data_IF_704956421876
#
_entry.id   IF_704956421876
#
_cell.length_a   1.000
_cell.length_b   1.000
_cell.length_c   1.000
_cell.angle_alpha   90.00
_cell.angle_beta   90.00
_cell.angle_gamma   90.00
#
_symmetry.space_group_name_H-M   'P 1'
#
loop_
_entity.id
_entity.type
_entity.pdbx_description
1 polymer ?
#
# COMPACT_ATOMS: atom_id res chain seq x y z
N UNK A 1 -2.48 -13.24 -18.54
CA UNK A 1 -1.24 -12.88 -18.60
C UNK A 1 -0.33 -13.62 -17.66
N UNK A 2 0.87 -14.03 -18.17
CA UNK A 2 1.70 -14.56 -16.97
C UNK A 2 1.85 -13.50 -15.85
N UNK A 3 1.84 -13.52 -14.47
CA UNK A 3 2.32 -12.55 -13.37
C UNK A 3 3.79 -12.99 -13.16
N UNK A 4 4.45 -12.18 -13.49
CA UNK A 4 5.93 -11.93 -13.45
C UNK A 4 6.46 -12.37 -11.57
N UNK A 5 7.44 -12.96 -12.02
CA UNK A 5 7.95 -13.17 -9.88
C UNK A 5 8.33 -11.44 -9.66
N UNK A 6 7.67 -10.74 -8.64
CA UNK A 6 8.24 -9.70 -8.11
C UNK A 6 9.68 -9.91 -7.31
N UNK A 7 10.78 -8.75 -8.00
CA UNK A 7 11.64 -8.59 -7.54
C UNK A 7 11.20 -8.12 -6.09
N UNK A 8 11.72 -8.92 -5.45
CA UNK A 8 11.47 -8.37 -3.32
C UNK A 8 11.90 -7.02 -2.86
N UNK A 9 13.19 -7.12 -3.56
CA UNK A 9 14.11 -6.26 -3.17
C UNK A 9 14.35 -4.68 -3.18
N UNK A 10 13.40 -4.54 -4.48
CA UNK A 10 13.27 -3.16 -5.16
C UNK A 10 12.17 -2.45 -4.79
N UNK A 11 10.94 -3.20 -3.89
CA UNK A 11 9.78 -2.75 -3.60
C UNK A 11 9.47 -2.05 -2.54
N UNK A 12 10.52 -2.05 -1.83
CA UNK A 12 10.76 -1.93 -0.30
C UNK A 12 12.07 -0.58 -0.26
N UNK A 13 11.89 -0.04 1.00
CA UNK A 13 12.64 1.22 1.36
C UNK A 13 13.66 0.64 1.77
N UNK A 14 15.34 1.32 1.54
CA UNK A 14 16.34 0.90 2.37
C UNK A 14 16.38 1.30 3.98
N UNK A 15 16.68 0.02 4.83
CA UNK A 15 16.40 0.57 6.45
C UNK A 15 15.09 -0.57 6.52
N UNK A 16 14.02 -1.08 5.59
CA UNK A 16 12.90 -1.76 5.75
C UNK A 16 13.14 -3.08 6.54
N UNK A 17 14.02 -3.81 6.65
CA UNK A 17 14.46 -4.54 7.17
C UNK A 17 14.99 -4.99 8.73
N UNK A 18 15.26 -3.48 9.27
CA UNK A 18 15.95 -2.89 10.38
C UNK A 18 14.75 -2.57 11.22
N UNK A 19 13.65 -1.88 10.32
CA UNK A 19 12.56 -1.83 11.20
C UNK A 19 11.61 -2.30 11.91
N UNK A 20 11.70 -2.49 13.49
CA UNK A 20 10.80 -3.28 14.14
C UNK A 20 9.46 -3.49 13.71
N UNK A 21 8.92 -3.13 12.73
CA UNK A 21 7.86 -3.69 11.77
C UNK A 21 8.15 -5.20 11.25
N UNK A 22 9.34 -5.13 10.82
CA UNK A 22 9.72 -6.56 10.20
C UNK A 22 9.31 -7.68 11.27
N UNK A 23 9.72 -7.83 12.32
CA UNK A 23 9.23 -8.57 13.41
C UNK A 23 8.04 -8.68 13.40
N UNK A 24 6.71 -7.91 13.08
CA UNK A 24 5.56 -8.28 13.21
C UNK A 24 4.52 -8.73 12.47
N UNK A 25 5.34 -8.90 11.31
CA UNK A 25 4.63 -9.52 9.98
C UNK A 25 4.40 -11.18 10.51
N UNK A 26 2.90 -11.59 10.46
CA UNK A 26 3.59 -13.06 9.39
C UNK A 26 3.60 -13.06 7.89
N UNK A 27 4.27 -14.35 7.59
CA UNK A 27 5.13 -14.10 6.31
C UNK A 27 3.54 -14.31 5.14
N UNK A 28 2.67 -14.42 5.11
CA UNK A 28 1.53 -14.39 4.05
C UNK A 28 0.87 -12.87 4.02
N UNK A 29 1.20 -12.19 5.57
CA UNK A 29 0.52 -10.68 5.02
C UNK A 29 1.75 -9.90 4.60
N UNK A 30 2.95 -10.18 4.45
CA UNK A 30 4.02 -9.90 3.66
C UNK A 30 4.26 -10.09 2.34
N UNK A 31 3.47 -11.24 2.08
CA UNK A 31 3.17 -11.47 0.33
C UNK A 31 2.48 -10.91 -0.15
N UNK A 32 1.14 -10.51 0.95
CA UNK A 32 0.00 -9.61 0.26
C UNK A 32 0.26 -8.50 0.16
N UNK A 33 0.61 -7.52 0.98
CA UNK A 33 1.21 -5.92 1.16
C UNK A 33 2.43 -6.09 -0.11
N UNK A 34 3.06 -6.89 -0.56
CA UNK A 34 4.31 -6.81 -1.77
C UNK A 34 3.21 -6.74 -2.75
N UNK A 35 2.87 -7.94 -2.75
CA UNK A 35 1.32 -8.03 -4.24
C UNK A 35 0.68 -7.13 -4.58
N UNK A 36 0.16 -6.67 -3.33
CA UNK A 36 -0.86 -4.74 -3.31
C UNK A 36 0.54 -3.89 -3.87
N UNK A 37 1.28 -3.63 -3.46
CA UNK A 37 2.22 -2.55 -3.78
C UNK A 37 2.15 -2.20 -5.34
N UNK A 38 3.13 -3.51 -5.95
CA UNK A 38 3.12 -4.07 -7.25
C UNK A 38 1.85 -3.44 -8.38
N UNK A 39 0.51 -3.40 -7.42
CA UNK A 39 -0.83 -3.57 -8.32
C UNK A 39 -1.46 -2.29 -7.90
N UNK A 40 -0.74 -1.45 -6.91
CA UNK A 40 -1.32 -0.01 -6.73
C UNK A 40 -1.87 0.92 -8.64
N UNK A 41 -2.52 1.83 -8.38
CA UNK A 41 -3.24 2.44 -9.08
C UNK A 41 -3.41 3.68 -8.21
N UNK A 42 -2.95 4.92 -9.03
CA UNK A 42 -3.79 6.32 -8.03
C UNK A 42 -5.14 6.70 -8.51
N UNK A 43 -5.77 6.24 -7.65
CA UNK A 43 -6.99 6.95 -7.00
C UNK A 43 -7.50 8.67 -6.68
N UNK A 44 -8.74 8.78 -7.09
CA UNK A 44 -8.90 10.19 -6.84
C UNK A 44 -9.26 10.16 -5.70
N UNK A 45 -8.89 11.86 -4.71
CA UNK A 45 -8.96 11.98 -3.67
C UNK A 45 -10.25 12.04 -3.55
N UNK A 46 -11.62 11.84 -2.83
CA UNK A 46 -12.89 11.63 -3.20
C UNK A 46 -13.47 13.20 -2.62
N UNK A 47 -13.23 14.26 -3.04
CA UNK A 47 -13.31 15.55 -3.12
C UNK A 47 -14.73 16.02 -4.31
N UNK A 48 -15.87 16.68 -3.99
CA UNK A 48 -16.85 16.78 -5.03
C UNK A 48 -16.22 17.95 -5.98
N UNK A 49 -15.10 18.41 -5.90
CA UNK A 49 -14.49 19.65 -6.76
C UNK A 49 -13.64 19.00 -7.18
N UNK A 50 -13.12 18.12 -7.72
CA UNK A 50 -12.08 17.80 -8.29
C UNK A 50 -11.99 17.97 -9.53
N UNK A 51 -11.91 19.14 -9.99
CA UNK A 51 -11.62 19.40 -11.32
C UNK A 51 -9.61 19.43 -11.81
N UNK A 52 -9.32 19.50 -10.20
CA UNK A 52 -7.85 20.29 -9.97
C UNK A 52 -7.08 19.84 -9.10
N UNK A 53 -7.33 18.17 -8.63
CA UNK A 53 -6.94 17.25 -7.70
C UNK A 53 -5.41 17.20 -7.43
N UNK A 54 -4.75 17.91 -7.15
CA UNK A 54 -3.28 17.70 -7.03
C UNK A 54 -3.05 16.68 -5.78
N UNK A 55 -3.68 15.52 -5.48
CA UNK A 55 -3.89 14.97 -4.73
C UNK A 55 -4.95 13.69 -4.72
N UNK A 56 -4.59 12.37 -4.40
CA UNK A 56 -5.12 11.76 -4.21
C UNK A 56 -4.63 10.32 -3.64
N UNK A 57 -5.24 8.95 -3.76
CA UNK A 57 -4.50 7.90 -2.77
C UNK A 57 -4.10 6.77 -3.70
N UNK A 58 -3.32 5.76 -3.10
CA UNK A 58 -3.12 4.78 -3.70
C UNK A 58 -3.51 3.26 -3.63
N UNK A 59 -4.11 3.20 -4.73
CA UNK A 59 -5.73 2.02 -4.25
C UNK A 59 -5.27 1.06 -5.25
N UNK A 60 -5.95 -0.05 -4.45
CA UNK A 60 -6.00 -1.54 -5.47
C UNK A 60 -6.95 -2.05 -4.62
N UNK A 61 -7.89 -2.23 -6.30
CA UNK A 61 -9.11 -3.09 -5.95
C UNK A 61 -9.00 -4.40 -6.77
N UNK A 62 -9.34 -5.58 -5.71
CA UNK A 62 -9.22 -6.88 -5.84
C UNK A 62 -10.27 -7.75 -5.16
N UNK A 63 -10.19 -8.84 -5.91
CA UNK A 63 -11.33 -10.09 -5.58
C UNK A 63 -10.79 -10.74 -4.81
N UNK A 64 -11.20 -11.13 -4.03
CA UNK A 64 -10.63 -13.01 -2.54
C UNK A 64 -10.09 -13.83 -3.78
N UNK A 65 -10.61 -14.29 -5.11
CA UNK A 65 -10.05 -15.29 -5.92
C UNK A 65 -8.57 -14.75 -6.50
N UNK A 66 -8.25 -13.71 -6.82
CA UNK A 66 -7.06 -12.57 -7.01
C UNK A 66 -6.52 -12.63 -6.23
N UNK A 67 -6.73 -12.91 -4.95
CA UNK A 67 -5.55 -12.46 -3.49
C UNK A 67 -4.95 -14.03 -3.56
N UNK A 68 -6.73 -14.89 -3.34
CA UNK A 68 -5.97 -16.38 -3.03
C UNK A 68 -5.08 -16.85 -3.97
N UNK A 69 -5.17 -16.55 -5.55
CA UNK A 69 -4.39 -17.15 -6.34
C UNK A 69 -2.96 -16.37 -6.26
N UNK A 70 -3.01 -14.79 -5.73
CA UNK A 70 -1.26 -14.36 -5.61
C UNK A 70 -0.69 -14.96 -4.54
N UNK A 71 -1.11 -15.15 -3.53
CA UNK A 71 -0.49 -15.46 -2.36
C UNK A 71 -0.33 -16.29 -1.79
N UNK A 72 -1.41 -17.67 -2.77
CA UNK A 72 -1.76 -19.21 -2.25
C UNK A 72 -2.22 -19.32 -0.79
N UNK A 73 -3.32 -18.59 -0.69
CA UNK A 73 -4.27 -18.56 0.77
C UNK A 73 -5.67 -19.11 0.49
N UNK A 74 -6.12 -19.52 1.83
CA UNK A 74 -7.48 -20.05 1.18
C UNK A 74 -8.69 -18.40 1.58
N UNK A 75 -9.67 -18.60 1.09
CA UNK A 75 -10.61 -17.42 1.27
C UNK A 75 -10.86 -17.02 2.81
N UNK A 76 -10.79 -17.67 3.57
CA UNK A 76 -10.62 -17.42 5.15
C UNK A 76 -9.83 -15.84 5.60
N UNK A 77 -9.15 -16.83 5.11
CA UNK A 77 -7.28 -16.13 5.02
C UNK A 77 -7.22 -14.83 4.48
N UNK A 78 -7.36 -14.72 3.48
CA UNK A 78 -8.15 -13.65 2.77
C UNK A 78 -7.88 -11.73 4.05
N UNK A 79 -9.60 -12.34 3.98
CA UNK A 79 -9.95 -11.02 5.72
C UNK A 79 -9.41 -11.11 6.52
N UNK A 80 -8.55 -11.99 7.16
CA UNK A 80 -7.49 -12.17 8.44
C UNK A 80 -6.42 -11.26 8.05
N UNK A 81 -5.78 -11.43 6.56
CA UNK A 81 -4.59 -10.40 6.52
C UNK A 81 -4.75 -9.36 5.88
N UNK A 82 -5.65 -8.83 5.48
CA UNK A 82 -6.37 -7.59 5.28
C UNK A 82 -6.51 -6.64 6.15
N UNK A 83 -7.27 -7.68 7.54
CA UNK A 83 -7.40 -6.67 8.99
C UNK A 83 -5.49 -6.42 9.26
N UNK A 84 -4.89 -7.96 9.04
CA UNK A 84 -3.86 -7.46 9.83
C UNK A 84 -2.73 -6.43 9.41
N UNK A 85 -2.83 -6.05 7.77
CA UNK A 85 -2.01 -4.87 7.11
C UNK A 85 -3.10 -3.88 7.92
N UNK A 86 -3.93 -3.53 7.75
CA UNK A 86 -4.80 -2.56 8.73
C UNK A 86 -4.44 -2.26 9.92
N UNK A 87 -4.49 -3.07 10.97
CA UNK A 87 -4.04 -3.31 12.42
C UNK A 87 -2.37 -2.18 12.55
N UNK A 88 -1.50 -2.85 11.60
CA UNK A 88 -0.06 -2.57 11.21
C UNK A 88 0.10 -0.98 10.66
N UNK A 89 -1.03 -0.61 10.00
CA UNK A 89 -1.19 0.53 9.80
C UNK A 89 -0.43 0.87 8.32
N UNK A 90 -0.22 -0.21 7.34
CA UNK A 90 0.39 0.09 6.61
C UNK A 90 -0.61 -0.11 4.98
N UNK A 91 -2.10 -0.55 5.83
CA UNK A 91 -3.01 0.16 4.51
C UNK A 91 -4.13 -0.02 5.33
N UNK A 92 -5.21 0.76 4.70
CA UNK A 92 -6.93 0.58 4.94
C UNK A 92 -7.33 -0.27 3.75
N UNK A 93 -8.12 -0.94 3.93
CA UNK A 93 -9.04 -1.51 3.92
C UNK A 93 -10.67 -1.98 3.62
N UNK A 94 -11.42 -2.27 2.92
CA UNK A 94 -12.97 -2.27 2.67
C UNK A 94 -13.64 -3.50 2.17
N UNK A 95 -13.90 -4.15 2.51
CA UNK A 95 -14.44 -5.25 1.87
C UNK A 95 -16.27 -5.12 1.83
N UNK A 96 -16.34 -5.42 0.13
CA UNK A 96 -18.00 -5.58 0.32
C UNK A 96 -17.96 -6.51 -1.04
N UNK A 97 -19.07 -6.70 -1.35
CA UNK A 97 -19.65 -7.69 -2.66
C UNK A 97 -19.17 -7.82 -3.93
N UNK A 98 -18.17 -6.56 -4.29
CA UNK A 98 -17.17 -6.41 -5.58
C UNK A 98 -15.90 -6.84 -5.25
N UNK A 99 -15.40 -6.54 -4.14
CA UNK A 99 -14.33 -7.45 -3.93
C UNK A 99 -13.67 -6.65 -2.20
N UNK A 100 -12.40 -6.34 -2.40
CA UNK A 100 -11.21 -5.86 -1.46
C UNK A 100 -11.49 -4.78 -2.11
N UNK A 101 -11.25 -3.09 -1.49
CA UNK A 101 -10.49 -2.11 -1.94
C UNK A 101 -9.43 -1.72 -0.51
N UNK A 102 -8.29 -1.53 -1.30
CA UNK A 102 -7.52 -1.51 -0.59
C UNK A 102 -6.74 0.05 -0.88
N UNK A 103 -6.28 0.76 0.49
CA UNK A 103 -5.50 1.91 -0.06
C UNK A 103 -4.25 1.67 1.00
N UNK A 104 -2.75 2.17 0.21
CA UNK A 104 -1.68 2.20 0.49
C UNK A 104 -0.94 3.27 1.02
N UNK A 105 -1.64 4.21 0.23
CA UNK A 105 -0.61 5.57 0.51
C UNK A 105 -1.44 6.63 -0.04
N UNK A 106 -0.92 7.81 -0.42
CA UNK A 106 -1.32 8.86 -1.02
C UNK A 106 -0.09 9.06 -2.24
N UNK A 107 -1.05 9.98 -3.14
CA UNK A 107 -0.06 10.73 -4.03
C UNK A 107 -0.19 12.13 -4.15
N UNK A 108 0.71 12.69 -4.49
CA UNK A 108 0.72 14.50 -4.78
C UNK A 108 1.39 15.20 -5.85
N UNK A 109 0.75 16.22 -6.48
CA UNK A 109 1.95 16.54 -7.16
C UNK A 109 2.17 18.31 -6.82
N UNK A 110 3.56 18.24 -6.77
CA UNK A 110 4.36 19.21 -6.48
C UNK A 110 5.06 19.92 -7.70
N UNK A 111 5.21 21.54 -8.06
CA UNK A 111 6.00 21.78 -8.65
C UNK A 111 7.37 22.44 -8.54
N UNK A 112 8.29 21.25 -9.34
CA UNK A 112 9.96 21.73 -9.02
C UNK A 112 10.29 22.85 -8.97
N UNK A 113 10.85 23.42 -8.13
CA UNK A 113 11.38 24.61 -8.49
C UNK A 113 12.66 25.10 -9.63
N UNK A 114 11.98 25.93 -9.96
CA UNK A 114 12.71 26.48 -11.41
C UNK A 114 12.48 26.21 -12.07
N UNK A 115 11.93 24.90 -12.67
CA UNK A 115 11.52 24.41 -14.21
C UNK A 115 10.33 24.47 -14.31
N UNK A 116 8.81 24.86 -14.27
CA UNK A 116 8.22 24.70 -14.27
C UNK A 116 7.06 23.07 -14.06
N UNK A 117 8.44 22.00 -13.92
CA UNK A 117 7.53 20.78 -14.24
C UNK A 117 6.63 20.09 -13.07
N UNK A 118 5.67 19.88 -13.12
CA UNK A 118 4.63 19.23 -11.93
C UNK A 118 5.31 17.89 -11.85
N UNK A 119 5.82 17.34 -11.03
CA UNK A 119 6.37 16.13 -9.98
C UNK A 119 5.21 15.47 -9.99
N UNK A 120 4.86 14.26 -9.58
CA UNK A 120 3.93 13.25 -8.73
C UNK A 120 5.18 12.45 -8.52
N UNK A 121 4.83 12.72 -6.54
CA UNK A 121 5.29 12.44 -5.30
C UNK A 121 4.36 11.11 -5.20
N UNK A 122 4.92 10.02 -4.50
CA UNK A 122 3.96 9.07 -3.78
C UNK A 122 4.87 8.81 -2.91
N UNK A 123 3.71 8.81 -1.63
CA UNK A 123 3.65 8.58 0.10
C UNK A 123 3.31 7.58 -0.04
N UNK A 124 3.61 6.20 0.65
CA UNK A 124 2.87 5.01 0.90
C UNK A 124 3.22 5.25 2.82
N UNK A 125 2.05 4.63 3.01
CA UNK A 125 1.77 4.24 4.69
C UNK A 125 2.72 4.21 5.64
N UNK A 126 3.56 2.48 4.94
CA UNK A 126 4.42 1.97 5.53
C UNK A 126 6.08 2.64 5.36
N UNK A 127 6.04 4.10 4.62
CA UNK A 127 7.58 4.79 4.83
C UNK A 127 7.26 5.98 5.61
N UNK A 128 5.91 6.16 6.03
CA UNK A 128 5.64 6.93 6.98
C UNK A 128 5.56 6.16 8.43
N UNK A 129 5.31 4.94 8.60
CA UNK A 129 6.03 4.47 9.68
C UNK A 129 7.29 4.17 10.09
N UNK A 130 8.16 4.04 8.87
CA UNK A 130 9.90 4.15 9.57
C UNK A 130 10.28 5.08 9.74
N UNK A 131 9.70 6.15 8.71
CA UNK A 131 10.27 7.78 9.02
C UNK A 131 9.98 8.45 10.01
N UNK A 132 8.76 7.74 10.77
CA UNK A 132 8.57 8.41 12.68
C UNK A 132 9.58 7.67 13.25
N UNK A 133 10.16 9.28 13.98
CA UNK A 133 10.44 8.96 15.35
C UNK A 133 10.14 8.00 16.32
N UNK A 134 11.12 6.56 16.31
CA UNK A 134 10.56 5.68 17.79
C UNK A 134 10.10 6.96 18.91
N UNK A 135 8.53 6.79 19.66
CA UNK A 135 8.17 7.12 20.41
C UNK A 135 9.57 7.20 21.64
N UNK A 136 9.74 8.04 22.02
CA UNK A 136 10.85 7.84 23.63
C UNK A 136 10.41 6.87 24.31
N UNK A 137 11.06 5.81 24.69
CA UNK A 137 10.27 5.01 25.89
C UNK A 137 10.28 6.13 26.84
N UNK A 138 8.78 5.68 27.62
CA UNK A 138 8.41 6.33 28.93
C UNK A 138 8.51 5.58 30.11
#
# INVERSE_FOLDING_TARGET
>A
MPVEPVDLRTALPPGFADADLFHRWEADSLKLYLWLRAHVRPGAARSPTAADSRHGYLEVDATGAEIEAAIGVSKNTVTKLARQLQDLGVATFRGDRAGYHFRLGEWFTQRATGAGLELRAEAFYLEALISAPLPAER
#
